data_IF_266669124927
#
_entry.id   IF_266669124927
#
_cell.length_a   1.000
_cell.length_b   1.000
_cell.length_c   1.000
_cell.angle_alpha   90.00
_cell.angle_beta   90.00
_cell.angle_gamma   90.00
#
_symmetry.space_group_name_H-M   'P 1'
#
loop_
_entity.id
_entity.type
_entity.pdbx_description
1 polymer ?
#
# COMPACT_ATOMS: atom_id res chain seq x y z
N UNK A 1 18.25 27.94 -2.10
CA UNK A 1 17.95 28.24 -0.48
C UNK A 1 17.96 26.65 -0.05
N UNK A 2 18.69 26.89 1.27
CA UNK A 2 18.99 25.33 1.98
C UNK A 2 17.47 25.22 2.27
N UNK A 3 16.87 24.25 2.69
CA UNK A 3 15.92 23.54 3.82
C UNK A 3 16.75 23.13 5.09
N UNK A 4 16.31 23.44 6.13
CA UNK A 4 16.31 23.18 7.30
C UNK A 4 15.70 21.67 7.65
N UNK A 5 16.16 21.62 8.40
CA UNK A 5 15.35 19.57 8.64
C UNK A 5 13.79 19.31 9.20
N UNK A 6 13.85 20.76 9.29
CA UNK A 6 11.88 20.50 10.00
C UNK A 6 11.34 20.88 8.26
N UNK A 7 12.16 21.53 7.32
CA UNK A 7 11.07 22.18 6.31
C UNK A 7 11.35 20.72 5.66
N UNK A 8 12.77 20.44 5.57
CA UNK A 8 12.07 18.81 5.13
C UNK A 8 11.56 17.64 5.17
N UNK A 9 11.59 17.70 6.35
CA UNK A 9 10.21 16.91 6.73
C UNK A 9 8.49 17.39 6.04
N UNK A 10 8.67 18.42 6.35
CA UNK A 10 6.90 18.77 5.83
C UNK A 10 6.95 18.77 4.25
N UNK A 11 8.18 18.85 3.33
CA UNK A 11 8.18 19.00 2.15
C UNK A 11 8.00 17.73 1.45
N UNK A 12 9.05 16.37 2.12
CA UNK A 12 8.66 15.10 2.34
C UNK A 12 7.26 14.55 2.33
N UNK A 13 6.85 14.64 3.51
CA UNK A 13 5.65 14.27 3.85
C UNK A 13 4.43 14.81 2.62
N UNK A 14 4.50 15.99 2.19
CA UNK A 14 3.44 16.83 1.46
C UNK A 14 4.03 15.69 -0.44
N UNK A 15 5.04 15.55 -0.74
CA UNK A 15 5.38 15.17 -2.01
C UNK A 15 4.36 13.44 -1.24
N UNK A 16 4.84 12.49 -0.85
CA UNK A 16 4.28 11.42 -0.68
C UNK A 16 2.57 11.80 -0.48
N UNK A 17 2.15 12.43 0.35
CA UNK A 17 0.70 12.68 0.66
C UNK A 17 -0.31 12.94 -0.36
N UNK A 18 0.55 13.95 -1.58
CA UNK A 18 0.21 14.26 -2.62
C UNK A 18 0.03 13.38 -3.76
N UNK A 19 1.55 12.92 -3.92
CA UNK A 19 1.86 11.74 -4.72
C UNK A 19 0.93 10.18 -4.86
N UNK A 20 0.79 10.18 -3.72
CA UNK A 20 -0.08 8.59 -3.06
C UNK A 20 -1.21 8.21 -3.66
N UNK A 21 -2.45 9.21 -3.75
CA UNK A 21 -3.63 9.03 -4.83
C UNK A 21 -3.10 8.25 -6.05
N UNK A 22 -2.46 8.51 -6.57
CA UNK A 22 -1.87 8.49 -7.85
C UNK A 22 -1.87 6.63 -7.88
N UNK A 23 -0.98 6.10 -7.10
CA UNK A 23 -0.62 4.92 -6.65
C UNK A 23 -1.72 4.22 -6.35
N UNK A 24 -2.63 4.66 -5.23
CA UNK A 24 -3.93 4.19 -4.44
C UNK A 24 -4.68 3.80 -5.67
N UNK A 25 -5.08 4.74 -6.96
CA UNK A 25 -5.75 4.37 -8.19
C UNK A 25 -5.40 3.09 -8.52
N UNK A 26 -4.15 3.20 -9.23
CA UNK A 26 -3.50 2.01 -9.57
C UNK A 26 -3.83 0.59 -9.12
N UNK A 27 -3.56 0.95 -8.21
CA UNK A 27 -3.93 -0.70 -7.17
C UNK A 27 -4.94 -0.85 -7.54
N UNK A 28 -6.24 -0.29 -6.94
CA UNK A 28 -7.49 -0.28 -7.07
C UNK A 28 -7.87 -0.85 -8.22
N UNK A 29 -7.15 -0.50 -9.63
CA UNK A 29 -7.34 -0.36 -11.14
C UNK A 29 -7.12 -2.11 -10.96
N UNK A 30 -5.88 -2.69 -11.10
CA UNK A 30 -5.81 -3.50 -11.50
C UNK A 30 -6.43 -4.84 -10.12
N UNK A 31 -6.45 -4.51 -8.98
CA UNK A 31 -7.34 -5.16 -8.23
C UNK A 31 -9.05 -5.33 -8.41
N UNK A 32 -9.19 -3.90 -9.33
CA UNK A 32 -11.08 -4.26 -9.61
C UNK A 32 -11.10 -5.83 -10.56
N UNK A 33 -10.14 -5.92 -11.14
CA UNK A 33 -10.23 -7.09 -12.45
C UNK A 33 -10.10 -8.85 -11.85
N UNK A 34 -9.70 -8.74 -10.42
CA UNK A 34 -9.38 -9.76 -9.45
C UNK A 34 -10.28 -9.56 -7.98
N UNK A 35 -11.57 -9.01 -8.53
CA UNK A 35 -12.73 -8.61 -7.36
C UNK A 35 -13.12 -10.52 -6.48
N UNK A 36 -13.15 -10.58 -5.91
CA UNK A 36 -13.65 -12.05 -4.89
C UNK A 36 -15.41 -11.51 -4.71
N UNK A 37 -15.07 -10.70 -3.02
CA UNK A 37 -15.84 -10.19 -2.74
C UNK A 37 -16.12 -8.42 -2.52
N UNK A 38 -15.01 -7.86 -2.61
CA UNK A 38 -14.80 -6.71 -3.33
C UNK A 38 -14.16 -6.04 -1.81
N UNK A 39 -14.05 -6.87 -1.02
CA UNK A 39 -13.28 -6.44 0.58
C UNK A 39 -12.28 -5.77 0.44
N UNK A 40 -11.24 -6.24 -0.17
CA UNK A 40 -9.48 -5.75 -0.53
C UNK A 40 -9.68 -5.13 -1.22
N UNK A 41 -10.40 -4.75 -2.29
CA UNK A 41 -10.68 -3.53 -3.11
C UNK A 41 -11.21 -2.31 -1.76
N UNK A 42 -11.85 -2.64 -1.61
CA UNK A 42 -12.70 -1.13 -0.48
C UNK A 42 -11.77 -1.02 0.33
N UNK A 43 -10.61 -1.68 0.78
CA UNK A 43 -10.26 -1.67 1.97
C UNK A 43 -8.61 -1.24 1.24
N UNK A 44 -8.40 -1.40 0.25
CA UNK A 44 -7.04 -0.34 0.05
C UNK A 44 -6.93 1.37 -0.07
N UNK A 45 -6.20 1.68 1.15
CA UNK A 45 -5.62 2.74 1.27
C UNK A 45 -4.11 3.17 1.57
N UNK A 46 -3.56 4.46 2.18
CA UNK A 46 -2.50 4.86 2.02
C UNK A 46 -2.68 4.73 3.69
N UNK A 47 -1.40 4.76 3.88
CA UNK A 47 -0.68 4.51 5.77
C UNK A 47 -0.85 5.87 6.22
N UNK A 48 -0.64 7.08 5.54
CA UNK A 48 0.07 8.50 5.67
C UNK A 48 1.63 8.03 5.85
N UNK A 49 1.79 9.32 5.86
CA UNK A 49 3.84 9.79 5.69
C UNK A 49 4.43 9.13 6.88
N UNK A 50 5.38 8.55 6.95
CA UNK A 50 5.94 8.37 7.95
C UNK A 50 7.76 8.22 7.83
N UNK A 51 8.51 7.95 9.04
CA UNK A 51 9.83 8.18 8.78
C UNK A 51 10.09 6.48 9.49
N UNK A 52 11.58 6.30 8.86
CA UNK A 52 11.92 5.48 9.08
C UNK A 52 14.06 5.60 8.88
N UNK A 53 14.51 4.63 9.20
CA UNK A 53 16.04 5.16 9.22
C UNK A 53 16.61 5.05 8.18
N UNK A 54 15.57 4.66 6.50
CA UNK A 54 15.85 4.84 5.53
C UNK A 54 15.40 6.43 4.58
N UNK A 55 14.81 6.85 5.36
CA UNK A 55 14.03 8.15 4.98
C UNK A 55 12.82 8.16 5.12
N UNK A 56 11.23 8.89 4.11
CA UNK A 56 10.32 9.21 4.35
C UNK A 56 9.79 8.20 3.66
N UNK A 57 8.36 7.26 3.66
CA UNK A 57 7.53 6.59 3.23
C UNK A 57 6.43 6.56 3.17
N UNK A 58 5.68 6.37 2.49
CA UNK A 58 4.02 5.98 2.72
C UNK A 58 4.21 4.69 2.19
N UNK A 59 3.05 3.46 2.46
CA UNK A 59 2.39 2.52 1.88
C UNK A 59 0.87 2.83 1.68
N UNK A 60 0.56 1.59 0.11
CA UNK A 60 -0.25 1.71 -0.46
C UNK A 60 -0.60 0.15 -0.51
N UNK A 61 -1.72 -0.42 0.71
CA UNK A 61 -2.57 -1.56 0.73
C UNK A 61 -3.40 -1.55 0.94
N UNK A 62 -4.02 -3.22 0.82
CA UNK A 62 -5.45 -3.47 1.93
C UNK A 62 -5.38 -3.30 3.00
N UNK A 63 -6.51 -3.09 3.80
CA UNK A 63 -6.46 -3.30 5.77
C UNK A 63 -7.62 -4.09 6.01
N UNK A 64 -7.49 -4.20 7.17
CA UNK A 64 -8.70 -4.48 8.08
C UNK A 64 -8.73 -6.43 7.40
N UNK A 65 -9.45 -6.72 7.73
CA UNK A 65 -9.99 -8.07 7.46
C UNK A 65 -10.91 -8.32 6.79
N UNK A 66 -10.92 -9.40 5.84
CA UNK A 66 -12.20 -10.07 5.01
C UNK A 66 -13.36 -10.19 5.68
N UNK A 67 -14.50 -10.50 4.57
CA UNK A 67 -15.52 -10.53 5.83
C UNK A 67 -15.77 -11.93 6.81
N UNK A 68 -16.84 -11.51 7.76
CA UNK A 68 -16.83 -13.06 8.81
C UNK A 68 -16.81 -14.21 8.80
N UNK A 69 -16.81 -14.05 6.76
CA UNK A 69 -16.85 -15.87 6.65
C UNK A 69 -15.93 -16.62 5.99
N UNK A 70 -14.51 -15.59 5.93
CA UNK A 70 -13.66 -15.75 5.78
C UNK A 70 -12.52 -15.95 6.80
N UNK A 71 -12.73 -16.93 7.58
CA UNK A 71 -11.62 -18.01 8.25
C UNK A 71 -10.36 -18.99 7.83
N UNK A 72 -9.71 -18.81 8.70
CA UNK A 72 -8.10 -19.80 8.20
C UNK A 72 -7.79 -20.46 9.67
N UNK A 73 -7.19 -21.48 9.59
CA UNK A 73 -6.22 -22.35 10.80
C UNK A 73 -5.17 -21.25 10.73
N UNK A 74 -4.89 -20.96 12.18
CA UNK A 74 -3.60 -20.19 12.51
C UNK A 74 -2.33 -20.98 12.35
N UNK A 75 -1.51 -20.70 11.36
CA UNK A 75 -0.19 -20.77 11.22
C UNK A 75 0.76 -20.66 11.87
N UNK A 76 0.47 -20.40 13.75
CA UNK A 76 1.10 -20.86 14.39
C UNK A 76 1.24 -21.33 15.27
N UNK A 77 2.12 -22.45 15.70
CA UNK A 77 2.51 -23.91 16.38
C UNK A 77 2.31 -23.66 17.57
N UNK A 78 2.40 -23.00 17.91
CA UNK A 78 2.90 -22.25 19.56
C UNK A 78 1.85 -20.92 19.84
N UNK A 79 1.90 -20.62 21.24
CA UNK A 79 1.30 -19.58 21.52
C UNK A 79 -0.45 -18.85 21.84
N UNK A 80 -0.90 -18.23 22.03
CA UNK A 80 -2.12 -18.08 22.11
C UNK A 80 -3.40 -18.19 21.10
N UNK A 81 -3.10 -18.42 19.99
CA UNK A 81 -3.45 -18.37 18.77
C UNK A 81 -3.33 -20.15 17.82
N UNK A 82 -2.73 -20.72 18.45
CA UNK A 82 -2.41 -22.19 18.34
C UNK A 82 -3.48 -22.85 18.32
N UNK A 83 -3.87 -23.42 16.92
CA UNK A 83 -5.13 -24.59 16.96
C UNK A 83 -6.14 -23.83 16.57
N UNK A 84 -6.61 -22.41 16.73
CA UNK A 84 -7.99 -21.70 16.52
C UNK A 84 -8.05 -21.13 15.19
N UNK A 85 -9.14 -20.80 14.97
CA UNK A 85 -9.26 -20.23 13.32
C UNK A 85 -9.29 -19.08 13.73
N UNK A 86 -8.72 -18.17 12.73
CA UNK A 86 -8.14 -16.73 12.84
C UNK A 86 -9.12 -16.66 11.21
N UNK A 87 -9.18 -14.88 11.55
CA UNK A 87 -9.71 -14.56 10.36
C UNK A 87 -8.88 -13.55 9.29
N UNK A 88 -9.43 -13.97 8.24
CA UNK A 88 -8.45 -13.80 7.14
C UNK A 88 -8.14 -12.31 6.46
N UNK A 89 -7.06 -11.69 6.74
CA UNK A 89 -7.08 -10.18 6.73
C UNK A 89 -6.53 -9.76 4.54
N UNK A 90 -7.06 -8.81 4.74
CA UNK A 90 -7.13 -8.49 3.17
C UNK A 90 -5.83 -8.68 2.44
N UNK A 91 -4.81 -7.72 3.23
CA UNK A 91 -3.33 -7.50 3.02
C UNK A 91 -2.74 -9.33 2.35
N UNK A 92 -3.56 -10.29 3.35
CA UNK A 92 -3.16 -11.90 3.07
C UNK A 92 -3.63 -12.24 1.73
N UNK A 93 -5.07 -11.62 1.40
CA UNK A 93 -5.25 -12.06 0.15
C UNK A 93 -4.39 -11.43 -1.27
N UNK A 94 -4.23 -10.18 -0.68
CA UNK A 94 -3.28 -9.31 -1.63
C UNK A 94 -1.90 -10.60 -1.73
N UNK A 95 -1.55 -10.86 -0.73
CA UNK A 95 -0.08 -11.33 -0.91
C UNK A 95 -0.68 -12.94 -2.21
N UNK A 96 -1.12 -13.33 -1.85
CA UNK A 96 -1.71 -14.67 -2.59
C UNK A 96 -1.80 -14.37 -4.07
N UNK A 97 -2.24 -13.56 -4.33
CA UNK A 97 -2.85 -12.67 -5.67
C UNK A 97 -1.31 -12.46 -6.06
N UNK A 98 -0.24 -11.72 -5.50
CA UNK A 98 0.87 -11.27 -5.79
C UNK A 98 1.88 -12.19 -6.15
N UNK A 99 2.19 -13.21 -5.54
CA UNK A 99 3.05 -14.33 -5.33
C UNK A 99 2.37 -15.57 -5.83
N UNK A 100 1.16 -15.57 -5.63
CA UNK A 100 0.63 -16.86 -5.95
C UNK A 100 0.67 -18.13 -4.57
N UNK A 101 0.15 -19.25 -5.22
CA UNK A 101 0.34 -20.08 -4.32
C UNK A 101 0.05 -21.52 -4.64
N UNK A 102 0.28 -22.58 -4.12
CA UNK A 102 0.56 -23.96 -4.65
C UNK A 102 -0.49 -24.25 -5.68
N UNK A 103 -2.06 -23.25 -4.93
CA UNK A 103 -3.27 -23.77 -5.98
C UNK A 103 -3.68 -22.59 -6.79
N UNK A 104 -3.23 -21.43 -6.86
CA UNK A 104 -3.26 -20.36 -7.68
C UNK A 104 -2.26 -19.81 -8.40
N UNK A 105 -2.42 -19.17 -9.78
CA UNK A 105 -0.89 -18.61 -10.54
C UNK A 105 -0.85 -17.09 -9.44
N UNK A 106 0.06 -16.81 -10.07
CA UNK A 106 0.73 -15.32 -9.33
C UNK A 106 0.43 -14.26 -10.16
N UNK A 107 -0.58 -13.18 -10.23
CA UNK A 107 -0.87 -12.46 -10.81
C UNK A 107 -0.75 -10.91 -9.93
N UNK A 108 1.02 -10.71 -10.42
CA UNK A 108 1.70 -9.52 -9.87
C UNK A 108 0.60 -8.06 -9.89
N UNK A 109 -0.70 -7.72 -9.40
CA UNK A 109 -0.91 -6.87 -9.35
C UNK A 109 -0.30 -5.49 -8.56
N UNK A 110 0.18 -5.47 -7.63
CA UNK A 110 1.19 -4.47 -6.99
C UNK A 110 2.50 -4.24 -7.63
N UNK A 111 3.15 -5.46 -8.49
CA UNK A 111 4.16 -4.61 -9.08
C UNK A 111 3.64 -3.85 -10.76
N UNK A 112 2.38 -4.66 -10.97
CA UNK A 112 1.93 -3.82 -12.11
C UNK A 112 1.66 -2.45 -12.00
N UNK A 113 0.83 -2.07 -11.18
CA UNK A 113 0.20 -1.13 -10.75
C UNK A 113 1.61 0.10 -10.19
N UNK A 114 2.60 -0.36 -9.48
CA UNK A 114 3.46 0.42 -9.52
C UNK A 114 4.15 0.79 -10.77
N UNK A 115 4.31 -0.26 -11.94
CA UNK A 115 5.10 0.05 -12.79
C UNK A 115 4.16 1.23 -13.07
N UNK A 116 2.91 0.92 -13.84
CA UNK A 116 2.35 2.00 -14.41
C UNK A 116 2.01 3.33 -13.90
N UNK A 117 2.16 3.23 -12.39
CA UNK A 117 2.14 4.78 -11.58
C UNK A 117 3.53 5.45 -11.47
N UNK A 118 4.50 4.73 -11.75
CA UNK A 118 5.61 5.21 -11.30
C UNK A 118 6.00 6.95 -11.98
N UNK A 119 6.06 6.90 -13.47
CA UNK A 119 6.59 8.16 -14.22
C UNK A 119 5.39 9.41 -13.33
N UNK A 120 4.25 8.87 -13.14
CA UNK A 120 3.30 10.22 -12.83
C UNK A 120 3.12 10.83 -11.33
N UNK A 121 3.89 9.80 -10.05
CA UNK A 121 4.22 9.56 -9.00
C UNK A 121 5.62 10.48 -9.15
N UNK A 122 6.62 10.13 -9.57
CA UNK A 122 7.49 10.83 -9.52
C UNK A 122 7.59 12.58 -9.98
N UNK A 123 6.80 12.17 -11.11
CA UNK A 123 5.92 13.67 -11.76
C UNK A 123 5.84 14.59 -10.73
N UNK A 124 4.66 14.07 -9.96
CA UNK A 124 4.00 15.08 -9.23
C UNK A 124 4.78 15.46 -7.82
N UNK A 125 5.32 14.48 -7.06
CA UNK A 125 6.86 15.22 -6.41
C UNK A 125 7.66 15.88 -6.60
N UNK A 126 7.93 15.70 -8.09
CA UNK A 126 8.72 17.15 -8.31
C UNK A 126 8.28 18.25 -8.48
N UNK A 127 7.25 18.11 -9.09
CA UNK A 127 5.85 19.12 -8.89
C UNK A 127 5.69 20.12 -7.35
N UNK A 128 5.41 18.91 -6.35
CA UNK A 128 5.06 19.31 -5.19
C UNK A 128 6.46 20.32 -4.51
N UNK A 129 7.59 19.76 -4.42
CA UNK A 129 9.08 20.16 -4.26
C UNK A 129 8.89 21.43 -4.69
N UNK A 130 8.99 21.69 -5.81
CA UNK A 130 9.41 22.65 -7.04
C UNK A 130 8.34 23.86 -6.27
N UNK A 131 7.39 23.60 -5.87
CA UNK A 131 6.21 24.41 -5.58
C UNK A 131 6.89 24.87 -4.26
N UNK A 132 6.74 24.08 -3.24
CA UNK A 132 7.21 23.99 -1.85
C UNK A 132 8.33 24.35 -1.44
N UNK A 133 9.98 24.44 -2.75
CA UNK A 133 10.80 25.11 -2.32
C UNK A 133 10.93 26.09 -2.95
N UNK A 134 10.52 26.76 -3.88
CA UNK A 134 10.32 27.93 -4.37
C UNK A 134 8.97 29.17 -3.60
N UNK A 135 8.13 28.65 -2.31
CA UNK A 135 7.50 29.50 -1.66
C UNK A 135 8.57 29.29 -0.40
N UNK A 136 9.66 28.57 -0.02
CA UNK A 136 10.68 29.15 1.05
C UNK A 136 11.49 30.45 0.48
#
# INVERSE_FOLDING_TARGET
>A
QALNALEVEEVAAKMLEESVPILEQEVKKEVSRHKDTGDMYESIGSTGARRNQRGYYICVRPTGYASAKKWRNARTKGGKRAGKKVRVRNMEKMVYLEYGTSKQRATPVLSRATRRAEKDVISKMQEVFNREVDGK
#
